data_IF_460421205900
#
_entry.id   IF_460421205900
#
_cell.length_a   1.000
_cell.length_b   1.000
_cell.length_c   1.000
_cell.angle_alpha   90.00
_cell.angle_beta   90.00
_cell.angle_gamma   90.00
#
_symmetry.space_group_name_H-M   'P 1'
#
loop_
_entity.id
_entity.type
_entity.pdbx_description
1 polymer ?
#
# COMPACT_ATOMS: atom_id res chain seq x y z
N UNK A 1 -11.57 -40.68 -24.33
CA UNK A 1 -10.77 -39.54 -24.55
C UNK A 1 -11.40 -38.43 -24.66
N UNK A 2 -12.69 -38.26 -24.86
CA UNK A 2 -13.48 -37.03 -24.81
C UNK A 2 -13.89 -36.29 -23.36
N UNK A 3 -14.42 -37.33 -22.26
CA UNK A 3 -14.67 -37.15 -20.67
C UNK A 3 -13.55 -36.50 -19.98
N UNK A 4 -12.30 -36.52 -20.53
CA UNK A 4 -11.13 -36.51 -19.87
C UNK A 4 -10.76 -34.36 -20.34
N UNK A 5 -10.77 -34.19 -21.43
CA UNK A 5 -10.79 -33.34 -22.59
C UNK A 5 -11.93 -31.99 -21.74
N UNK A 6 -13.13 -32.16 -21.55
CA UNK A 6 -13.90 -31.84 -20.86
C UNK A 6 -13.53 -31.13 -19.25
N UNK A 7 -13.46 -32.25 -18.73
CA UNK A 7 -12.72 -32.14 -16.98
C UNK A 7 -12.06 -31.13 -17.41
N UNK A 8 -10.86 -31.17 -17.79
CA UNK A 8 -10.04 -30.20 -17.76
C UNK A 8 -10.39 -28.49 -18.10
N UNK A 9 -11.03 -28.56 -19.46
CA UNK A 9 -11.47 -27.21 -19.58
C UNK A 9 -12.23 -27.29 -18.36
N UNK A 10 -13.33 -27.88 -17.82
CA UNK A 10 -13.99 -27.35 -16.34
C UNK A 10 -12.89 -26.83 -15.82
N UNK A 11 -12.19 -27.46 -15.39
CA UNK A 11 -10.95 -26.91 -14.62
C UNK A 11 -10.42 -25.76 -14.67
N UNK A 12 -10.26 -25.21 -16.21
CA UNK A 12 -9.35 -24.01 -16.07
C UNK A 12 -10.55 -22.91 -16.73
N UNK A 13 -11.23 -23.51 -16.17
CA UNK A 13 -12.83 -22.40 -16.33
C UNK A 13 -12.78 -21.89 -14.75
N UNK A 14 -12.59 -22.62 -13.74
CA UNK A 14 -12.95 -22.32 -12.04
C UNK A 14 -11.31 -22.10 -11.63
N UNK A 15 -10.35 -22.38 -12.86
CA UNK A 15 -9.15 -21.60 -12.35
C UNK A 15 -9.01 -20.13 -12.98
N UNK A 16 -10.14 -19.18 -13.07
CA UNK A 16 -9.89 -18.12 -13.14
C UNK A 16 -8.80 -17.74 -12.35
N UNK A 17 -7.40 -17.46 -12.67
CA UNK A 17 -6.83 -16.78 -12.17
C UNK A 17 -7.10 -15.19 -11.76
N UNK A 18 -6.99 -15.01 -10.94
CA UNK A 18 -7.76 -13.86 -10.17
C UNK A 18 -6.32 -13.20 -10.07
N UNK A 19 -5.36 -12.92 -11.49
CA UNK A 19 -4.60 -11.59 -11.31
C UNK A 19 -5.50 -10.36 -10.84
N UNK A 20 -5.34 -9.85 -9.52
CA UNK A 20 -5.80 -8.65 -8.90
C UNK A 20 -4.96 -7.65 -10.27
N UNK A 21 -6.17 -6.96 -10.96
CA UNK A 21 -5.84 -6.44 -11.64
C UNK A 21 -6.39 -4.55 -10.70
N UNK A 22 -5.80 -4.02 -11.50
CA UNK A 22 -6.34 -2.37 -10.52
C UNK A 22 -7.67 -2.63 -11.27
N UNK A 23 -8.50 -2.14 -10.37
CA UNK A 23 -10.02 -1.69 -11.02
C UNK A 23 -9.76 -0.58 -11.89
N UNK A 24 -10.87 -0.66 -12.77
CA UNK A 24 -10.82 0.04 -14.35
C UNK A 24 -11.58 1.26 -13.08
N UNK A 25 -12.11 1.32 -12.31
CA UNK A 25 -12.59 2.81 -12.20
C UNK A 25 -11.26 3.40 -11.15
N UNK A 26 -10.22 2.57 -10.06
CA UNK A 26 -9.07 3.01 -10.07
C UNK A 26 -7.67 3.53 -10.88
N UNK A 27 -8.00 2.87 -11.84
CA UNK A 27 -7.28 3.65 -12.39
C UNK A 27 -7.50 4.69 -13.57
N UNK A 28 -8.87 4.72 -13.70
CA UNK A 28 -9.40 6.28 -14.06
C UNK A 28 -9.47 7.36 -13.49
N UNK A 29 -9.40 6.84 -12.04
CA UNK A 29 -9.26 7.72 -11.48
C UNK A 29 -8.24 8.37 -10.51
N UNK A 30 -6.76 7.59 -11.18
CA UNK A 30 -5.34 7.72 -10.81
C UNK A 30 -5.13 8.87 -12.18
N UNK A 31 -5.45 8.18 -13.54
CA UNK A 31 -5.12 9.16 -14.44
C UNK A 31 -5.54 10.72 -14.45
N UNK A 32 -6.84 10.78 -13.75
CA UNK A 32 -7.66 11.99 -14.04
C UNK A 32 -6.94 12.79 -12.53
N UNK A 33 -6.56 12.30 -11.41
CA UNK A 33 -5.87 13.28 -10.59
C UNK A 33 -4.36 13.32 -11.15
N UNK A 34 -3.42 12.54 -11.60
CA UNK A 34 -2.14 13.01 -12.54
C UNK A 34 -2.21 13.83 -13.47
N UNK A 35 -3.50 14.14 -14.45
CA UNK A 35 -3.41 15.40 -14.85
C UNK A 35 -3.85 16.37 -14.08
N UNK A 36 -4.15 16.54 -12.92
CA UNK A 36 -4.57 17.42 -12.04
C UNK A 36 -3.23 17.95 -11.54
N UNK A 37 -2.41 17.03 -11.00
CA UNK A 37 -0.87 16.88 -9.88
C UNK A 37 0.11 16.87 -11.59
N UNK A 38 0.13 17.71 -12.27
CA UNK A 38 0.95 17.78 -13.43
C UNK A 38 1.86 18.12 -13.35
N UNK A 39 2.95 17.16 -13.62
CA UNK A 39 4.75 17.63 -13.28
C UNK A 39 5.05 17.35 -15.01
N UNK A 40 6.24 18.02 -15.05
CA UNK A 40 7.05 17.35 -16.60
C UNK A 40 7.60 15.74 -17.01
N UNK A 41 7.77 15.18 -17.83
CA UNK A 41 8.15 13.72 -18.19
C UNK A 41 9.92 13.28 -17.39
N UNK A 42 10.02 15.18 -17.88
CA UNK A 42 12.20 14.87 -16.80
C UNK A 42 11.53 14.66 -15.46
N UNK A 43 10.37 15.62 -14.93
CA UNK A 43 10.88 15.38 -13.01
C UNK A 43 9.87 14.21 -12.88
N UNK A 44 8.94 13.49 -13.85
CA UNK A 44 8.42 12.34 -13.01
C UNK A 44 9.29 10.99 -13.09
N UNK A 45 10.41 11.32 -14.02
CA UNK A 45 11.07 10.12 -14.60
C UNK A 45 12.81 10.26 -14.13
N UNK A 46 12.61 11.07 -13.55
CA UNK A 46 14.64 11.48 -12.43
C UNK A 46 15.11 10.21 -12.24
N UNK A 47 15.05 9.48 -12.39
CA UNK A 47 15.39 7.68 -11.86
C UNK A 47 15.51 8.34 -9.79
N UNK A 48 14.48 8.90 -9.65
CA UNK A 48 14.59 8.97 -8.38
C UNK A 48 13.17 9.05 -7.30
N UNK A 49 12.41 7.49 -7.69
CA UNK A 49 11.26 7.03 -7.60
C UNK A 49 11.02 7.70 -5.82
N UNK A 50 9.67 8.26 -5.16
CA UNK A 50 9.23 8.22 -4.12
C UNK A 50 9.61 7.17 -3.24
N UNK A 51 9.10 5.94 -3.52
CA UNK A 51 9.03 4.48 -3.10
C UNK A 51 10.22 3.80 -4.07
N UNK A 52 11.10 2.87 -3.33
CA UNK A 52 11.74 2.50 -4.35
C UNK A 52 11.33 1.52 -4.48
N UNK A 53 10.93 0.58 -5.87
CA UNK A 53 10.49 -0.77 -6.57
C UNK A 53 11.27 -1.44 -6.94
N UNK A 54 12.40 -1.52 -5.81
CA UNK A 54 13.28 -2.77 -5.50
C UNK A 54 13.01 -3.06 -4.26
N UNK A 55 12.19 -4.56 -4.32
CA UNK A 55 11.62 -5.40 -3.10
C UNK A 55 12.97 -5.32 -2.33
N UNK A 56 13.07 -5.62 -1.03
CA UNK A 56 14.49 -5.65 -0.47
C UNK A 56 14.71 -6.95 -0.29
N UNK A 57 13.72 -7.71 -0.03
CA UNK A 57 14.04 -9.33 0.46
C UNK A 57 12.34 -10.20 -0.70
N UNK A 58 13.40 -11.38 -0.75
CA UNK A 58 12.42 -12.17 -1.79
C UNK A 58 11.51 -13.16 -0.80
N UNK A 59 11.52 -13.00 0.04
CA UNK A 59 10.65 -13.84 1.23
C UNK A 59 8.92 -12.64 1.11
N UNK A 60 7.87 -13.29 1.04
CA UNK A 60 6.81 -12.71 0.87
C UNK A 60 6.53 -11.69 2.20
N UNK A 61 6.38 -12.31 3.28
CA UNK A 61 5.87 -12.27 4.60
C UNK A 61 6.75 -10.13 4.75
N UNK A 62 7.93 -10.63 4.42
CA UNK A 62 9.23 -9.22 4.70
C UNK A 62 8.55 -8.30 3.35
N UNK A 63 8.44 -8.82 2.02
CA UNK A 63 7.55 -7.83 0.90
C UNK A 63 5.98 -7.12 1.19
N UNK A 64 5.66 -8.01 2.27
CA UNK A 64 3.94 -7.44 2.59
C UNK A 64 4.37 -6.23 3.92
N UNK A 65 5.45 -6.59 5.03
CA UNK A 65 5.93 -5.36 5.31
C UNK A 65 6.40 -3.75 4.80
N UNK A 66 7.05 -4.52 3.84
CA UNK A 66 7.37 -3.52 3.33
C UNK A 66 6.26 -2.41 2.70
N UNK A 67 5.41 -3.30 1.62
CA UNK A 67 3.99 -2.71 1.16
C UNK A 67 3.10 -2.23 2.33
N UNK A 68 3.26 -2.81 3.24
CA UNK A 68 2.13 -2.28 4.22
C UNK A 68 2.82 -0.77 4.91
N UNK A 69 3.86 -0.77 4.72
CA UNK A 69 4.57 0.59 5.11
C UNK A 69 4.47 1.48 3.79
N UNK A 70 4.83 1.22 2.40
CA UNK A 70 4.13 1.87 1.62
C UNK A 70 2.70 2.13 1.47
N UNK A 71 1.90 1.69 1.92
CA UNK A 71 0.47 2.13 1.85
C UNK A 71 -0.40 2.90 3.16
N UNK A 72 0.33 2.62 3.93
CA UNK A 72 0.54 3.88 5.01
C UNK A 72 0.99 5.21 5.09
N UNK A 73 1.99 5.24 4.12
CA UNK A 73 2.36 6.82 3.67
C UNK A 73 1.51 7.15 2.58
N UNK A 74 0.92 6.26 1.71
CA UNK A 74 0.10 7.04 0.65
C UNK A 74 -1.01 6.94 1.73
N UNK A 75 -1.43 6.68 2.42
CA UNK A 75 -2.87 7.18 3.90
C UNK A 75 -2.35 8.63 3.88
N UNK A 76 -1.00 8.72 4.66
CA UNK A 76 -0.82 10.11 5.23
C UNK A 76 -0.98 10.90 4.49
N UNK A 77 0.10 10.23 2.54
CA UNK A 77 0.03 11.32 1.56
C UNK A 77 -1.20 11.65 1.22
N UNK A 78 -2.31 11.27 0.81
CA UNK A 78 -3.28 11.52 0.34
C UNK A 78 -4.43 12.19 1.53
N UNK A 79 -4.00 12.36 2.46
CA UNK A 79 -4.72 12.83 3.78
C UNK A 79 -4.27 14.55 3.62
N UNK A 80 -2.66 14.54 3.64
CA UNK A 80 -2.25 15.75 3.11
C UNK A 80 -2.84 16.74 2.12
N UNK A 81 -2.83 16.05 0.95
CA UNK A 81 -3.39 16.52 -0.45
C UNK A 81 -4.77 16.75 -0.36
N UNK A 82 -5.71 16.05 0.58
CA UNK A 82 -7.14 16.72 1.00
C UNK A 82 -6.85 18.07 1.56
N UNK A 83 -6.49 17.87 2.54
CA UNK A 83 -6.23 19.23 3.66
C UNK A 83 -6.05 20.67 2.76
N UNK A 84 -5.13 20.18 1.92
CA UNK A 84 -4.43 21.16 1.14
C UNK A 84 -5.25 22.08 0.20
N UNK A 85 -6.25 21.29 -0.51
CA UNK A 85 -7.20 21.05 -1.53
C UNK A 85 -8.16 22.58 -0.98
N UNK A 86 -8.35 23.49 -1.43
CA UNK A 86 -9.55 25.05 -0.99
C UNK A 86 -10.69 24.48 -0.45
N UNK A 87 -10.58 24.90 0.60
CA UNK A 87 -12.11 24.78 1.38
C UNK A 87 -12.92 25.09 0.76
N UNK A 88 -14.11 24.58 0.14
CA UNK A 88 -15.44 24.94 -0.22
C UNK A 88 -16.05 26.25 0.54
N UNK A 89 -15.56 27.85 0.25
CA UNK A 89 -16.26 28.91 0.74
C UNK A 89 -18.09 28.64 0.86
N UNK A 90 -18.05 28.86 2.11
CA UNK A 90 -20.57 28.80 2.12
C UNK A 90 -20.34 29.54 1.03
N UNK A 91 -21.43 29.51 0.26
CA UNK A 91 -22.15 30.45 -0.42
C UNK A 91 -23.29 31.33 0.61
N UNK A 92 -22.70 32.58 0.96
CA UNK A 92 -23.11 33.42 1.58
C UNK A 92 -24.52 33.52 1.00
N UNK A 93 -25.83 32.91 1.22
CA UNK A 93 -27.42 33.52 0.86
C UNK A 93 -27.32 35.01 1.45
N UNK A 94 -27.18 35.47 0.67
CA UNK A 94 -27.97 36.73 1.09
C UNK A 94 -28.49 37.17 -0.41
N UNK A 95 -29.12 37.73 -0.23
CA UNK A 95 -30.07 38.96 -1.48
C UNK A 95 -30.64 37.86 -2.53
N UNK A 96 -32.08 37.29 -2.21
CA UNK A 96 -33.04 37.05 -2.95
C UNK A 96 -33.69 38.50 -2.62
N UNK A 97 -34.17 39.75 -2.82
CA UNK A 97 -35.01 40.39 -3.91
C UNK A 97 -35.08 41.54 -4.29
N UNK A 98 -35.67 41.55 -5.94
CA UNK A 98 -36.02 42.60 -6.60
C UNK A 98 -35.20 43.26 -7.83
N UNK A 99 -35.34 43.10 -8.82
CA UNK A 99 -36.08 43.78 -9.89
C UNK A 99 -34.76 44.37 -10.43
N UNK A 100 -34.19 44.15 -11.97
CA UNK A 100 -35.04 44.41 -13.01
C UNK A 100 -33.97 43.89 -14.36
N UNK A 101 -34.73 43.73 -15.81
CA UNK A 101 -33.91 43.52 -16.43
C UNK A 101 -33.06 43.78 -17.04
N UNK A 102 -31.56 43.00 -17.68
CA UNK A 102 -30.88 43.22 -19.05
C UNK A 102 -30.31 42.36 -19.35
N UNK A 103 -30.15 41.71 -20.75
CA UNK A 103 -29.84 40.37 -21.22
C UNK A 103 -28.04 40.96 -21.58
N UNK A 104 -27.14 40.21 -21.12
CA UNK A 104 -26.27 39.95 -21.54
C UNK A 104 -25.28 38.96 -21.86
N UNK A 105 -24.94 38.00 -22.75
CA UNK A 105 -24.53 36.55 -22.32
C UNK A 105 -22.73 37.18 -22.61
N UNK A 106 -22.28 37.46 -20.94
CA UNK A 106 -21.10 37.74 -21.15
C UNK A 106 -20.58 36.06 -20.58
N UNK A 107 -19.76 35.32 -21.13
CA UNK A 107 -18.88 34.08 -21.09
C UNK A 107 -17.77 34.09 -20.16
N UNK A 108 -18.55 34.02 -19.06
CA UNK A 108 -17.43 33.92 -17.63
C UNK A 108 -17.17 32.40 -17.62
N UNK A 109 -16.28 32.02 -17.94
CA UNK A 109 -15.46 30.92 -17.54
C UNK A 109 -16.01 30.52 -16.15
N UNK A 110 -16.39 30.00 -15.46
CA UNK A 110 -16.44 29.73 -13.98
C UNK A 110 -15.95 28.42 -13.71
N UNK A 111 -14.47 27.72 -14.22
CA UNK A 111 -14.10 26.39 -14.34
C UNK A 111 -13.47 26.06 -13.22
N UNK A 112 -13.37 26.97 -11.91
CA UNK A 112 -12.54 26.50 -10.67
C UNK A 112 -13.21 25.88 -9.68
N UNK A 113 -14.74 26.23 -9.97
CA UNK A 113 -15.33 25.63 -8.57
C UNK A 113 -16.05 24.28 -8.68
N UNK A 114 -16.24 23.88 -10.23
CA UNK A 114 -16.39 22.22 -10.20
C UNK A 114 -15.24 21.31 -10.62
N UNK A 115 -14.29 22.10 -10.97
CA UNK A 115 -12.82 21.14 -10.36
C UNK A 115 -12.21 20.63 -8.74
N UNK A 116 -12.20 21.06 -8.32
CA UNK A 116 -11.79 21.39 -6.94
C UNK A 116 -12.56 20.14 -6.22
N UNK A 117 -14.14 20.42 -6.12
CA UNK A 117 -14.96 19.06 -5.88
C UNK A 117 -14.91 17.49 -6.52
N UNK A 118 -14.66 17.66 -7.45
CA UNK A 118 -14.34 16.30 -8.54
C UNK A 118 -13.01 15.82 -7.93
N UNK A 119 -11.76 16.70 -7.93
CA UNK A 119 -10.49 16.32 -6.97
C UNK A 119 -10.66 15.80 -5.64
N UNK A 120 -11.73 16.52 -5.38
CA UNK A 120 -11.80 16.25 -3.43
C UNK A 120 -12.16 14.91 -3.76
N UNK A 121 -13.32 14.07 -4.38
CA UNK A 121 -13.82 13.06 -4.58
C UNK A 121 -13.12 12.08 -4.80
N UNK A 122 -12.35 12.11 -5.80
CA UNK A 122 -11.32 11.51 -6.71
C UNK A 122 -10.56 10.98 -5.30
N UNK A 123 -9.65 11.60 -4.73
CA UNK A 123 -8.99 11.44 -3.42
C UNK A 123 -9.35 10.75 -2.81
N UNK A 124 -10.38 11.18 -2.01
CA UNK A 124 -10.95 10.56 -0.95
C UNK A 124 -11.57 8.67 -1.46
N UNK A 125 -11.86 8.54 -3.02
CA UNK A 125 -12.24 7.12 -3.70
C UNK A 125 -11.00 6.49 -3.08
N UNK A 126 -9.56 7.24 -3.91
CA UNK A 126 -8.42 6.35 -3.54
C UNK A 126 -7.88 6.17 -2.06
N UNK A 127 -7.89 6.99 -1.25
CA UNK A 127 -7.85 6.78 -0.07
C UNK A 127 -8.70 5.39 0.31
N UNK A 128 -10.23 5.63 0.56
CA UNK A 128 -10.92 4.66 0.93
C UNK A 128 -10.90 2.89 0.58
N UNK A 129 -9.79 3.09 -1.05
CA UNK A 129 -9.47 1.79 -1.25
C UNK A 129 -8.15 1.68 -0.98
N UNK A 130 -6.75 2.52 -0.49
CA UNK A 130 -6.07 1.93 0.68
C UNK A 130 -6.40 1.78 1.73
N UNK A 131 -7.58 2.48 2.37
CA UNK A 131 -7.64 1.84 3.76
C UNK A 131 -8.55 0.32 3.76
N UNK A 132 -9.06 0.41 3.08
CA UNK A 132 -9.88 -1.24 2.70
C UNK A 132 -8.51 -2.25 2.48
N UNK A 133 -7.83 -2.06 1.35
CA UNK A 133 -6.73 -2.93 1.21
C UNK A 133 -5.84 -3.05 2.35
N UNK A 134 -5.55 -2.33 3.04
CA UNK A 134 -4.96 -2.21 4.21
C UNK A 134 -5.48 -3.02 5.45
N UNK A 135 -6.79 -2.46 5.83
CA UNK A 135 -7.26 -3.13 7.15
C UNK A 135 -7.49 -4.46 6.74
N UNK A 136 -7.67 -5.29 5.28
CA UNK A 136 -7.79 -6.57 4.98
C UNK A 136 -6.89 -7.74 4.79
N UNK A 137 -5.51 -6.78 4.67
CA UNK A 137 -4.38 -7.57 4.07
C UNK A 137 -3.01 -7.21 4.44
N UNK A 138 -3.11 -6.19 5.23
CA UNK A 138 -1.63 -5.48 5.60
C UNK A 138 -1.87 -4.75 7.11
N UNK A 139 -2.78 -5.16 8.42
CA UNK A 139 -2.99 -4.41 9.48
C UNK A 139 -1.76 -5.13 10.36
N UNK A 140 -1.53 -6.44 10.36
CA UNK A 140 -0.26 -6.97 10.70
C UNK A 140 0.92 -6.64 10.72
N UNK A 141 0.99 -6.55 8.94
CA UNK A 141 2.24 -5.65 8.45
C UNK A 141 2.59 -4.12 8.88
N UNK A 142 1.54 -3.67 8.72
CA UNK A 142 1.43 -2.30 9.16
C UNK A 142 1.89 -2.42 10.52
N UNK A 143 1.30 -2.68 11.29
CA UNK A 143 2.14 -2.13 13.14
C UNK A 143 3.24 -3.22 12.97
N UNK A 144 3.92 -4.13 12.40
CA UNK A 144 5.49 -4.06 12.62
C UNK A 144 5.95 -3.20 11.94
N UNK A 145 5.81 -2.68 10.35
CA UNK A 145 5.93 -1.66 9.96
C UNK A 145 6.54 -0.07 11.42
N UNK A 146 5.51 0.01 11.54
CA UNK A 146 5.36 1.03 12.45
C UNK A 146 6.61 0.84 13.91
N UNK A 147 6.70 -0.18 14.06
CA UNK A 147 7.14 -0.67 15.55
C UNK A 147 8.80 -0.29 14.68
N UNK A 148 9.14 -1.12 13.34
CA UNK A 148 10.34 -0.73 12.73
C UNK A 148 10.70 0.73 12.56
N UNK A 149 9.73 1.58 12.26
CA UNK A 149 9.82 3.24 12.61
C UNK A 149 9.81 3.73 13.36
N UNK A 150 9.42 3.03 14.47
CA UNK A 150 10.01 3.49 16.15
C UNK A 150 11.23 3.62 16.51
N UNK A 151 11.97 2.40 15.90
CA UNK A 151 12.90 1.60 16.14
C UNK A 151 13.96 3.00 15.68
N UNK A 152 13.68 3.88 14.59
CA UNK A 152 14.51 4.60 14.28
C UNK A 152 14.61 5.88 14.88
N UNK A 153 13.69 5.92 15.53
CA UNK A 153 13.57 7.22 16.22
C UNK A 153 14.48 7.20 18.00
N UNK A 154 15.21 6.17 17.64
CA UNK A 154 15.53 6.12 19.32
C UNK A 154 16.66 7.05 19.57
N UNK A 155 16.74 8.17 20.79
CA UNK A 155 17.02 8.99 21.11
C UNK A 155 18.68 8.45 21.66
N UNK A 156 19.47 8.47 20.96
CA UNK A 156 20.80 7.16 21.37
C UNK A 156 21.86 7.85 21.87
N UNK A 157 21.76 9.15 21.81
CA UNK A 157 22.57 10.50 22.78
C UNK A 157 21.76 10.33 24.08
N UNK A 158 20.80 9.90 24.48
CA UNK A 158 20.47 10.34 25.52
C UNK A 158 20.91 9.03 26.75
N UNK A 159 21.39 9.09 27.74
CA UNK A 159 22.12 8.68 29.14
C UNK A 159 20.43 7.60 29.30
N UNK A 160 19.43 7.74 29.88
CA UNK A 160 18.39 7.02 30.15
C UNK A 160 18.17 6.39 29.42
N UNK A 161 17.89 6.37 28.16
CA UNK A 161 17.38 5.19 26.74
C UNK A 161 18.96 4.11 26.62
N UNK A 162 20.35 4.88 26.77
CA UNK A 162 21.75 3.52 26.60
C UNK A 162 21.03 2.95 28.28
N UNK A 163 21.01 3.17 28.91
CA UNK A 163 21.14 2.51 30.37
C UNK A 163 19.63 1.67 29.96
N UNK A 164 18.47 2.12 29.81
CA UNK A 164 17.77 1.35 29.83
C UNK A 164 17.69 -0.10 29.08
N UNK A 165 18.28 0.20 27.55
CA UNK A 165 19.05 -0.54 26.66
C UNK A 165 19.62 -1.74 26.96
N UNK A 166 20.73 -1.26 27.83
CA UNK A 166 21.73 -1.98 28.34
C UNK A 166 21.03 -3.00 29.48
N UNK A 167 19.98 -2.52 30.11
CA UNK A 167 19.60 -3.26 31.21
C UNK A 167 18.44 -4.38 30.45
N UNK A 168 17.87 -4.38 28.75
CA UNK A 168 17.28 -5.47 28.22
C UNK A 168 18.47 -6.17 27.27
N UNK A 169 19.65 -5.84 27.78
CA UNK A 169 20.61 -6.42 26.12
C UNK A 169 20.51 -7.83 26.44
N UNK A 170 20.55 -8.24 27.34
CA UNK A 170 20.74 -9.96 27.45
C UNK A 170 19.20 -10.62 26.97
N UNK A 171 18.46 -10.08 27.45
CA UNK A 171 17.28 -10.72 26.98
C UNK A 171 16.88 -11.00 25.53
N UNK A 172 17.30 -9.72 24.62
CA UNK A 172 17.38 -9.24 23.53
C UNK A 172 17.87 -10.34 22.97
N UNK A 173 19.63 -10.92 22.91
CA UNK A 173 20.24 -11.08 22.62
C UNK A 173 20.04 -12.94 22.77
N UNK A 174 19.51 -13.24 24.27
CA UNK A 174 19.03 -14.41 23.70
C UNK A 174 17.68 -14.70 22.95
N UNK A 175 17.04 -14.13 22.95
CA UNK A 175 15.74 -14.10 21.88
C UNK A 175 16.28 -14.32 20.50
N UNK A 176 17.16 -13.43 19.94
CA UNK A 176 17.62 -13.42 19.01
C UNK A 176 18.63 -14.95 18.42
N UNK A 177 19.06 -15.30 19.15
CA UNK A 177 20.11 -16.22 19.38
C UNK A 177 19.17 -17.84 19.09
N UNK A 178 17.97 -17.77 19.71
CA UNK A 178 17.28 -18.77 19.73
C UNK A 178 15.87 -18.21 18.54
N UNK A 179 16.06 -17.52 17.71
CA UNK A 179 15.50 -17.50 16.71
C UNK A 179 16.05 -18.29 15.66
N UNK A 180 17.76 -17.71 15.63
CA UNK A 180 18.20 -18.63 14.73
C UNK A 180 18.59 -20.25 14.74
N UNK A 181 18.60 -20.57 16.14
CA UNK A 181 18.30 -21.75 16.02
C UNK A 181 17.35 -22.61 15.69
N UNK A 182 15.85 -21.90 16.12
CA UNK A 182 14.68 -22.49 15.47
C UNK A 182 14.89 -22.67 14.07
N UNK A 183 15.33 -21.43 13.44
CA UNK A 183 15.24 -21.48 11.93
C UNK A 183 15.88 -22.56 10.94
N UNK A 184 17.57 -23.07 11.93
CA UNK A 184 18.20 -24.09 11.28
C UNK A 184 17.58 -25.20 11.40
N UNK A 185 17.11 -25.31 12.99
CA UNK A 185 16.11 -26.67 13.21
C UNK A 185 14.72 -26.82 11.95
N UNK A 186 14.50 -26.05 11.48
CA UNK A 186 13.06 -25.99 10.53
C UNK A 186 14.47 -26.61 9.20
N UNK A 187 14.92 -25.75 8.85
CA UNK A 187 15.64 -26.02 8.02
C UNK A 187 16.15 -27.49 7.39
N UNK A 188 17.19 -27.99 9.02
CA UNK A 188 17.38 -29.52 9.00
C UNK A 188 16.30 -30.31 9.32
N UNK A 189 14.74 -30.50 9.54
CA UNK A 189 14.10 -31.10 9.34
C UNK A 189 13.22 -30.69 8.21
N UNK A 190 13.43 -30.01 7.28
CA UNK A 190 12.88 -29.89 5.86
C UNK A 190 13.81 -30.88 4.70
N UNK A 191 14.98 -30.75 5.13
CA UNK A 191 16.17 -31.27 4.70
C UNK A 191 15.66 -33.37 4.44
N UNK A 192 15.61 -33.38 5.91
CA UNK A 192 14.91 -34.61 6.75
C UNK A 192 14.23 -35.47 5.63
N UNK A 193 12.94 -34.76 5.71
CA UNK A 193 11.77 -35.08 5.00
C UNK A 193 11.92 -35.18 3.75
N UNK A 194 12.68 -34.20 2.61
CA UNK A 194 12.85 -34.73 1.42
C UNK A 194 14.23 -36.17 1.31
N UNK A 195 14.76 -36.25 2.18
CA UNK A 195 15.45 -37.42 1.87
C UNK A 195 14.86 -38.28 2.29
N UNK A 196 14.15 -38.62 3.30
CA UNK A 196 13.23 -39.83 3.31
C UNK A 196 12.38 -40.06 2.66
N UNK A 197 11.77 -38.61 1.87
CA UNK A 197 10.64 -39.10 0.44
C UNK A 197 11.44 -39.64 -0.77
N UNK A 198 12.62 -39.32 -0.77
CA UNK A 198 13.58 -39.87 -2.05
C UNK A 198 13.83 -41.06 -1.65
N UNK A 199 14.18 -41.55 -0.36
CA UNK A 199 13.94 -43.34 -0.27
C UNK A 199 13.20 -43.90 -0.81
N UNK A 200 11.67 -43.41 -0.33
CA UNK A 200 10.19 -44.21 -0.56
C UNK A 200 9.89 -44.23 -2.11
N UNK A 201 10.36 -42.84 -2.98
CA UNK A 201 10.29 -43.17 -4.59
C UNK A 201 11.48 -44.00 -5.03
N UNK A 202 12.35 -44.29 -5.01
CA UNK A 202 13.49 -45.08 -5.41
C UNK A 202 13.95 -46.21 -4.25
N UNK A 203 13.64 -47.26 -4.31
CA UNK A 203 13.48 -48.43 -3.09
C UNK A 203 15.44 -48.90 -3.86
N UNK A 204 16.23 -49.10 -3.49
CA UNK A 204 17.28 -49.48 -3.85
C UNK A 204 17.28 -50.70 -3.98
N UNK A 205 17.30 -51.20 -5.35
CA UNK A 205 17.24 -52.47 -5.58
C UNK A 205 18.31 -53.55 -4.90
#
# INVERSE_FOLDING_TARGET
SMKFAVCLCLWLLVCQVRGSYIPQRMNKTIQNLLKHYKISDDQRYDGKPVFSKKLPINKTETKMVYIGGVLEKYEELIGHMLSELPTPRPQTATDQQHLTSAFTPGVGTNTEAGVGDNVRVELKYLLSKIKELKRHHYEEEGKVAKELFSLKKIQMNDIVTQSKALGNLQWWYDEASTLKKQQQIQRQRRRRRRQARRVKTHPRA
#
